data_IF_321908835335
#
_entry.id   IF_321908835335
#
_cell.length_a   1.000
_cell.length_b   1.000
_cell.length_c   1.000
_cell.angle_alpha   90.00
_cell.angle_beta   90.00
_cell.angle_gamma   90.00
#
_symmetry.space_group_name_H-M   'P 1'
#
loop_
_entity.id
_entity.type
_entity.pdbx_description
1 polymer ?
#
# COMPACT_ATOMS: atom_id res chain seq x y z
N UNK A 1 -77.65 26.77 73.73
CA UNK A 1 -75.78 26.81 73.56
C UNK A 1 -75.46 25.70 72.74
N UNK A 2 -74.81 25.79 71.72
CA UNK A 2 -74.20 26.20 71.14
C UNK A 2 -73.95 25.62 69.60
N UNK A 3 -74.35 26.74 68.48
CA UNK A 3 -73.44 26.69 66.77
C UNK A 3 -72.57 25.50 66.84
N UNK A 4 -72.27 25.10 65.35
CA UNK A 4 -72.46 25.69 64.12
C UNK A 4 -72.13 24.53 63.44
N UNK A 5 -73.22 24.58 61.72
CA UNK A 5 -73.04 24.13 60.24
C UNK A 5 -71.23 23.32 60.12
N UNK A 6 -70.94 22.31 59.00
CA UNK A 6 -71.86 22.63 57.63
C UNK A 6 -71.24 21.47 56.62
N UNK A 7 -72.62 21.00 56.17
CA UNK A 7 -72.42 20.30 54.48
C UNK A 7 -71.42 19.54 54.05
N UNK A 8 -71.09 18.58 53.32
CA UNK A 8 -71.96 18.14 51.68
C UNK A 8 -72.03 16.59 52.15
N UNK A 9 -73.13 16.07 51.95
CA UNK A 9 -73.81 15.02 50.81
C UNK A 9 -72.68 14.66 50.20
N UNK A 10 -73.14 12.94 49.16
CA UNK A 10 -74.02 12.63 48.86
C UNK A 10 -73.69 11.20 48.04
N UNK A 11 -73.85 9.94 48.65
CA UNK A 11 -74.86 8.89 48.23
C UNK A 11 -74.62 8.25 47.12
N UNK A 12 -75.07 6.80 47.25
CA UNK A 12 -75.19 5.48 46.77
C UNK A 12 -74.61 4.98 45.00
N UNK A 13 -74.12 3.99 45.07
CA UNK A 13 -74.69 2.70 45.04
C UNK A 13 -75.56 2.12 44.26
N UNK A 14 -74.91 0.98 43.48
CA UNK A 14 -75.47 -0.25 42.78
C UNK A 14 -75.76 -0.03 41.71
N UNK A 15 -75.32 -0.75 40.75
CA UNK A 15 -75.75 -2.25 40.70
C UNK A 15 -75.28 -2.76 38.98
N UNK A 16 -74.50 -4.38 39.25
CA UNK A 16 -74.44 -5.40 37.90
C UNK A 16 -75.24 -4.92 36.98
N UNK A 17 -74.86 -5.43 35.59
CA UNK A 17 -75.24 -6.20 34.58
C UNK A 17 -74.84 -5.42 33.55
N UNK A 18 -74.58 -6.21 31.92
CA UNK A 18 -74.61 -6.50 30.91
C UNK A 18 -73.74 -7.19 30.42
N UNK A 19 -73.59 -8.44 29.67
CA UNK A 19 -72.78 -8.78 29.18
C UNK A 19 -73.52 -8.42 27.24
N UNK A 20 -72.43 -8.76 26.44
CA UNK A 20 -72.88 -8.64 24.38
C UNK A 20 -72.85 -7.08 24.20
N UNK A 21 -72.28 -6.82 23.61
CA UNK A 21 -71.99 -6.42 21.85
C UNK A 21 -70.80 -6.11 21.47
N UNK A 22 -70.80 -6.87 19.74
CA UNK A 22 -69.85 -6.80 19.12
C UNK A 22 -69.14 -7.22 18.35
N UNK A 23 -69.63 -8.70 17.78
CA UNK A 23 -68.51 -9.29 16.60
C UNK A 23 -68.81 -8.76 15.48
N UNK A 24 -68.37 -7.49 14.96
CA UNK A 24 -68.17 -6.90 13.87
C UNK A 24 -67.83 -5.91 13.52
N UNK A 25 -66.13 -6.22 13.32
CA UNK A 25 -65.12 -5.27 12.09
C UNK A 25 -64.18 -6.14 11.77
N UNK A 26 -64.29 -6.14 10.35
CA UNK A 26 -63.14 -6.69 9.73
C UNK A 26 -61.84 -6.85 9.78
N UNK A 27 -61.33 -8.03 9.20
CA UNK A 27 -59.68 -7.87 8.91
C UNK A 27 -58.82 -6.44 8.68
N UNK A 28 -57.94 -6.16 9.74
CA UNK A 28 -57.44 -5.02 9.22
C UNK A 28 -56.98 -5.47 7.83
N UNK A 29 -56.70 -3.88 7.00
CA UNK A 29 -56.62 -4.07 6.10
C UNK A 29 -55.16 -4.29 5.56
N UNK A 30 -53.97 -4.08 6.40
CA UNK A 30 -53.02 -4.51 6.20
C UNK A 30 -52.10 -5.37 6.75
N UNK A 31 -53.31 -6.75 6.90
CA UNK A 31 -52.99 -7.86 7.29
C UNK A 31 -52.54 -9.01 6.43
N UNK A 32 -52.12 -8.68 4.90
CA UNK A 32 -51.48 -9.14 4.21
C UNK A 32 -50.13 -8.21 3.00
N UNK A 33 -49.70 -7.08 3.89
CA UNK A 33 -48.70 -6.67 3.73
C UNK A 33 -47.45 -7.67 4.19
N UNK A 34 -46.94 -8.94 2.99
CA UNK A 34 -45.79 -9.46 3.22
C UNK A 34 -44.54 -8.72 3.06
N UNK A 35 -43.83 -8.85 3.76
CA UNK A 35 -42.46 -8.13 3.99
C UNK A 35 -42.06 -8.42 2.93
N UNK A 36 -41.76 -7.17 2.02
CA UNK A 36 -40.77 -7.33 1.00
C UNK A 36 -39.30 -7.53 1.44
N UNK A 37 -38.84 -8.29 0.57
CA UNK A 37 -37.38 -8.83 1.13
C UNK A 37 -36.62 -7.58 0.65
N UNK A 38 -35.91 -7.06 1.64
CA UNK A 38 -34.84 -6.09 2.05
C UNK A 38 -33.97 -6.42 1.38
N UNK A 39 -33.74 -5.68 0.34
CA UNK A 39 -31.85 -5.79 -0.57
C UNK A 39 -31.00 -5.60 1.11
N UNK A 40 -30.48 -6.68 1.12
CA UNK A 40 -28.87 -6.73 1.53
C UNK A 40 -28.06 -5.50 1.10
N UNK A 41 -27.86 -5.19 1.65
CA UNK A 41 -26.49 -3.65 1.11
C UNK A 41 -25.44 -4.66 0.50
N UNK A 42 -25.44 -4.76 -1.02
CA UNK A 42 -23.87 -4.93 -1.40
C UNK A 42 -21.99 -4.02 -0.82
N UNK A 43 -21.67 -5.32 -0.24
CA UNK A 43 -20.59 -4.48 0.25
C UNK A 43 -19.78 -3.52 -0.60
N UNK A 44 -19.56 -2.52 -0.34
CA UNK A 44 -19.03 -1.24 -1.17
C UNK A 44 -17.64 -2.18 -1.47
N UNK A 45 -16.60 -2.51 -2.59
CA UNK A 45 -15.64 -2.71 -2.85
C UNK A 45 -14.34 -1.61 -1.77
N UNK A 46 -13.54 -2.30 -1.23
CA UNK A 46 -12.62 -1.76 -0.30
C UNK A 46 -11.49 -0.92 -1.82
N UNK A 47 -11.42 0.31 -1.75
CA UNK A 47 -10.13 0.37 -3.01
C UNK A 47 -9.39 0.40 -1.81
N UNK A 48 -8.40 -0.64 -2.31
CA UNK A 48 -6.97 -1.10 -1.71
C UNK A 48 -6.13 0.19 -2.59
N UNK A 49 -5.90 1.05 -1.83
CA UNK A 49 -4.87 2.41 -2.39
C UNK A 49 -3.52 1.74 -2.78
N UNK A 50 -2.97 1.80 -3.75
CA UNK A 50 -1.62 0.81 -4.35
C UNK A 50 -0.57 2.32 -3.55
N UNK A 51 0.28 1.34 -2.87
CA UNK A 51 1.59 2.08 -2.35
C UNK A 51 2.38 2.61 -3.65
N UNK A 52 2.55 3.48 -3.63
CA UNK A 52 3.56 4.53 -4.77
C UNK A 52 4.48 4.98 -4.35
N UNK A 53 5.67 4.53 -4.62
CA UNK A 53 6.50 5.14 -3.97
C UNK A 53 7.28 6.00 -4.73
N UNK A 54 6.95 6.50 -6.29
CA UNK A 54 7.48 7.42 -6.71
C UNK A 54 6.06 8.69 -7.15
N UNK A 55 5.16 8.29 -6.25
CA UNK A 55 3.88 9.47 -6.14
C UNK A 55 4.71 11.08 -6.05
N UNK A 56 5.56 11.30 -5.61
CA UNK A 56 5.88 12.76 -5.28
C UNK A 56 7.58 13.21 -6.38
N UNK A 57 7.42 12.01 -7.39
CA UNK A 57 8.96 12.22 -8.31
C UNK A 57 10.25 11.49 -7.65
N UNK A 58 9.96 11.12 -6.24
CA UNK A 58 11.17 10.64 -5.56
C UNK A 58 11.10 10.00 -4.55
N UNK A 59 12.06 8.80 -4.13
CA UNK A 59 11.89 8.31 -2.48
C UNK A 59 13.13 7.80 -1.76
N UNK A 60 13.47 7.78 -1.34
CA UNK A 60 14.70 7.14 -0.71
C UNK A 60 14.69 6.34 0.40
N UNK A 61 15.45 5.49 0.16
CA UNK A 61 15.77 3.86 0.93
C UNK A 61 16.89 4.11 1.42
N UNK A 62 16.74 2.96 2.79
CA UNK A 62 18.00 3.10 3.75
C UNK A 62 17.87 1.36 3.90
N UNK A 63 19.03 0.81 3.02
CA UNK A 63 18.73 -0.77 3.48
C UNK A 63 20.41 -0.83 4.37
N UNK A 64 20.15 -2.09 5.31
CA UNK A 64 21.49 -2.65 5.70
C UNK A 64 21.82 -3.98 5.04
N UNK A 65 22.65 -4.22 4.75
CA UNK A 65 23.59 -5.41 4.20
C UNK A 65 25.02 -5.85 4.99
N UNK A 66 24.58 -6.25 5.98
CA UNK A 66 26.04 -7.11 7.15
C UNK A 66 26.47 -5.61 8.00
N UNK A 67 27.69 -5.20 7.30
CA UNK A 67 28.16 -4.14 8.36
C UNK A 67 28.12 -2.77 7.32
N UNK A 68 27.47 -3.05 6.09
CA UNK A 68 27.34 -1.50 5.20
C UNK A 68 25.85 -1.57 4.94
N UNK A 69 25.75 -0.05 5.41
CA UNK A 69 24.73 0.50 4.89
C UNK A 69 24.38 1.62 3.56
N UNK A 70 23.48 1.01 3.29
CA UNK A 70 23.48 1.65 1.31
C UNK A 70 22.55 2.93 1.78
N UNK A 71 22.70 3.65 1.08
CA UNK A 71 21.28 4.69 0.79
C UNK A 71 21.08 4.98 -0.75
N UNK A 72 19.65 4.80 -0.96
CA UNK A 72 19.29 4.82 -2.09
C UNK A 72 18.73 5.51 -2.47
N UNK A 73 18.37 6.53 -3.81
CA UNK A 73 17.71 7.40 -3.88
C UNK A 73 16.82 6.59 -5.37
N UNK A 74 15.56 6.74 -5.36
CA UNK A 74 15.07 6.73 -6.60
C UNK A 74 14.50 7.55 -7.02
N UNK A 75 14.36 8.19 -8.23
CA UNK A 75 13.56 9.12 -9.05
C UNK A 75 13.08 8.61 -10.38
N UNK A 76 12.16 9.53 -10.64
CA UNK A 76 11.70 9.63 -12.10
C UNK A 76 11.79 10.98 -12.77
N UNK A 77 11.92 10.94 -14.28
CA UNK A 77 11.81 12.14 -14.40
C UNK A 77 10.30 12.23 -15.29
N UNK A 78 9.64 11.58 -15.21
CA UNK A 78 7.43 11.28 -15.15
C UNK A 78 7.20 11.75 -14.33
N UNK A 79 5.64 12.45 -14.52
CA UNK A 79 5.21 12.62 -13.05
C UNK A 79 3.89 11.38 -13.56
N UNK A 80 3.48 11.68 -12.22
CA UNK A 80 2.36 10.13 -11.90
C UNK A 80 1.47 9.93 -12.84
N UNK A 81 0.97 11.20 -13.56
CA UNK A 81 -0.01 10.77 -14.64
C UNK A 81 0.60 10.96 -15.96
N UNK A 82 1.76 9.95 -16.16
CA UNK A 82 2.17 9.94 -16.85
C UNK A 82 3.34 8.53 -17.27
N UNK A 83 2.94 8.10 -16.41
CA UNK A 83 3.32 6.36 -15.64
C UNK A 83 2.18 5.24 -16.47
N UNK A 84 1.91 5.75 -17.96
CA UNK A 84 1.21 4.97 -18.38
C UNK A 84 1.35 3.63 -18.48
N UNK A 85 0.51 2.87 -19.28
CA UNK A 85 1.07 1.24 -19.75
C UNK A 85 1.85 1.22 -20.81
N UNK A 86 1.48 2.31 -22.07
CA UNK A 86 2.04 2.61 -23.43
C UNK A 86 3.32 3.18 -23.58
N UNK A 87 3.32 4.49 -22.21
CA UNK A 87 4.77 4.90 -21.77
C UNK A 87 6.32 3.96 -21.30
N UNK A 88 7.01 4.83 -22.34
CA UNK A 88 8.74 4.40 -21.53
C UNK A 88 9.01 4.87 -20.01
N UNK A 89 8.93 4.30 -19.42
CA UNK A 89 9.40 4.77 -17.72
C UNK A 89 10.86 4.75 -17.42
N UNK A 90 11.47 5.88 -17.60
CA UNK A 90 12.68 5.95 -17.00
C UNK A 90 12.69 5.79 -15.38
N UNK A 91 13.70 5.40 -14.73
CA UNK A 91 13.91 5.02 -13.26
C UNK A 91 15.21 5.25 -13.11
N UNK A 92 15.59 6.44 -12.31
CA UNK A 92 16.85 6.87 -11.84
C UNK A 92 17.18 6.10 -10.48
N UNK A 93 18.44 5.92 -10.34
CA UNK A 93 18.77 5.41 -9.04
C UNK A 93 20.43 6.17 -8.58
N UNK A 94 20.18 6.69 -7.56
CA UNK A 94 21.69 7.04 -7.53
C UNK A 94 22.04 5.94 -5.76
N UNK A 95 23.04 5.19 -5.47
CA UNK A 95 23.61 4.53 -4.65
C UNK A 95 24.58 4.93 -4.26
N UNK A 96 24.60 5.03 -2.81
CA UNK A 96 25.64 5.03 -2.16
C UNK A 96 25.86 4.26 -0.76
N UNK A 97 27.10 4.11 0.22
CA UNK A 97 27.16 3.02 0.90
C UNK A 97 28.15 3.99 2.12
N UNK A 98 27.64 3.30 3.13
CA UNK A 98 28.49 3.59 4.37
C UNK A 98 28.80 2.15 5.18
N UNK A 99 29.85 2.33 6.33
CA UNK A 99 30.44 1.06 6.78
C UNK A 99 30.18 1.15 7.98
N UNK A 100 29.69 0.17 9.06
CA UNK A 100 29.79 0.85 10.81
C UNK A 100 30.63 0.63 11.45
N UNK A 101 31.67 0.29 10.56
CA UNK A 101 33.38 -0.28 10.93
C UNK A 101 33.92 0.27 9.68
N UNK A 102 33.68 1.19 10.03
CA UNK A 102 34.64 1.98 9.14
C UNK A 102 36.58 2.50 9.46
N UNK A 103 37.36 1.41 8.93
CA UNK A 103 39.17 1.91 9.42
C UNK A 103 39.63 2.61 7.57
N UNK A 104 38.53 2.57 6.63
CA UNK A 104 39.35 3.14 5.89
C UNK A 104 38.99 2.23 4.59
N UNK A 105 37.89 1.44 4.83
CA UNK A 105 37.92 0.05 3.46
C UNK A 105 37.25 0.73 2.92
N UNK A 106 37.27 0.58 1.45
CA UNK A 106 36.44 0.65 0.40
C UNK A 106 35.43 -0.27 0.12
N UNK A 107 34.61 0.37 0.11
CA UNK A 107 32.91 -0.03 -0.91
C UNK A 107 32.70 -0.25 -2.16
N UNK A 108 32.82 -1.36 -3.28
CA UNK A 108 32.31 -1.77 -4.33
C UNK A 108 30.95 -1.94 -4.48
N UNK A 109 29.91 -1.43 -5.87
CA UNK A 109 29.22 -2.51 -6.51
C UNK A 109 29.30 -3.46 -7.68
N UNK A 110 29.59 -4.72 -7.37
CA UNK A 110 29.99 -5.54 -8.62
C UNK A 110 28.65 -6.02 -9.49
N UNK A 111 27.27 -5.90 -9.03
CA UNK A 111 26.38 -5.90 -9.72
C UNK A 111 25.20 -5.64 -9.41
N UNK A 112 24.60 -4.96 -10.22
CA UNK A 112 22.70 -4.85 -9.73
C UNK A 112 22.12 -5.60 -10.72
N UNK A 113 20.89 -5.87 -10.31
CA UNK A 113 19.74 -6.41 -11.03
C UNK A 113 18.74 -6.10 -10.71
N UNK A 114 17.44 -5.73 -11.94
CA UNK A 114 16.02 -5.35 -11.20
C UNK A 114 15.12 -6.42 -12.17
N UNK A 115 14.39 -6.51 -11.63
CA UNK A 115 13.10 -7.61 -11.56
C UNK A 115 11.82 -6.76 -11.71
N UNK A 116 11.19 -6.73 -12.52
CA UNK A 116 10.00 -6.03 -12.46
C UNK A 116 8.56 -7.69 -12.58
N UNK A 117 7.81 -6.98 -11.75
CA UNK A 117 6.62 -7.61 -11.34
C UNK A 117 5.67 -6.54 -11.62
N UNK A 118 4.54 -7.08 -13.12
CA UNK A 118 3.29 -6.35 -13.33
C UNK A 118 2.19 -6.66 -13.00
N UNK A 119 1.66 -5.99 -12.18
CA UNK A 119 0.02 -6.55 -11.89
C UNK A 119 -1.01 -5.73 -12.57
N UNK A 120 -1.96 -7.02 -13.00
CA UNK A 120 -3.09 -6.41 -13.43
C UNK A 120 -4.77 -6.34 -12.74
N UNK A 121 -5.82 -6.45 -13.19
CA UNK A 121 -7.24 -6.62 -12.71
C UNK A 121 -7.07 -8.06 -12.25
N UNK A 122 -7.30 -8.90 -13.28
CA UNK A 122 -7.20 -10.29 -12.88
C UNK A 122 -6.01 -11.04 -12.08
N UNK A 123 -5.13 -10.43 -11.89
CA UNK A 123 -3.54 -10.90 -11.57
C UNK A 123 -2.10 -10.42 -11.75
N UNK A 124 -1.17 -11.34 -11.89
CA UNK A 124 -0.05 -10.94 -11.99
C UNK A 124 0.05 -11.11 -13.65
N UNK A 125 0.94 -10.17 -14.66
CA UNK A 125 0.70 -10.34 -15.93
C UNK A 125 2.17 -10.31 -16.44
N UNK A 126 2.73 -10.40 -17.63
CA UNK A 126 3.98 -10.94 -18.30
C UNK A 126 4.97 -9.86 -17.57
N UNK A 127 6.16 -10.34 -17.05
CA UNK A 127 6.80 -9.49 -16.99
C UNK A 127 7.84 -8.92 -17.87
N UNK A 128 8.45 -7.72 -18.23
CA UNK A 128 9.59 -7.62 -18.91
C UNK A 128 10.56 -8.85 -18.96
N UNK A 129 12.17 -8.06 -19.76
CA UNK A 129 13.18 -9.60 -19.27
C UNK A 129 13.60 -8.66 -17.87
N UNK A 130 14.45 -9.42 -17.41
CA UNK A 130 15.00 -8.64 -15.78
C UNK A 130 16.43 -7.66 -16.61
N UNK A 131 16.53 -6.86 -16.26
CA UNK A 131 17.93 -5.87 -15.92
C UNK A 131 19.35 -6.26 -15.27
N UNK A 132 20.03 -5.82 -16.05
CA UNK A 132 21.29 -6.35 -15.09
C UNK A 132 22.08 -5.97 -15.47
N UNK A 133 23.10 -5.02 -14.50
CA UNK A 133 23.97 -4.28 -14.67
C UNK A 133 25.11 -4.59 -13.89
N UNK A 134 26.30 -5.11 -14.86
CA UNK A 134 26.85 -6.38 -14.27
C UNK A 134 28.68 -5.29 -14.71
N UNK A 135 29.72 -4.79 -13.37
CA UNK A 135 30.58 -3.98 -13.71
C UNK A 135 31.64 -5.31 -14.67
N UNK A 136 32.46 -4.38 -15.44
CA UNK A 136 33.34 -5.19 -16.05
C UNK A 136 34.91 -4.35 -15.16
N UNK A 137 35.16 -3.91 -14.43
CA UNK A 137 36.15 -3.15 -13.80
C UNK A 137 36.01 -4.26 -12.50
N UNK A 138 37.08 -5.16 -11.69
CA UNK A 138 37.45 -4.97 -10.63
C UNK A 138 38.12 -4.32 -9.79
N UNK A 139 37.78 -4.85 -8.44
CA UNK A 139 36.55 -4.98 -7.85
C UNK A 139 35.32 -4.72 -8.38
N UNK A 140 34.62 -3.75 -8.78
CA UNK A 140 33.34 -2.71 -9.15
C UNK A 140 33.64 -1.26 -9.17
N UNK A 141 32.43 -0.81 -9.39
CA UNK A 141 31.99 0.91 -9.14
C UNK A 141 32.77 0.90 -7.35
N UNK A 142 33.09 2.03 -7.42
CA UNK A 142 33.42 2.30 -6.15
C UNK A 142 32.03 3.07 -5.45
N UNK A 143 31.47 3.00 -4.47
CA UNK A 143 30.32 3.37 -4.02
C UNK A 143 30.24 4.58 -2.46
N UNK A 144 31.26 4.40 -2.07
CA UNK A 144 31.69 5.15 -0.69
C UNK A 144 31.98 6.66 -0.94
N UNK A 145 31.44 7.26 0.20
CA UNK A 145 31.22 8.65 -0.14
C UNK A 145 33.05 9.10 -0.41
N UNK A 146 33.19 10.23 -1.13
CA UNK A 146 32.23 11.01 -1.93
C UNK A 146 31.54 10.46 -3.38
N UNK A 147 31.87 9.34 -3.57
CA UNK A 147 31.50 8.85 -5.01
C UNK A 147 30.09 8.15 -4.30
N UNK A 148 29.19 7.95 -5.69
CA UNK A 148 28.37 6.93 -5.65
C UNK A 148 27.58 6.18 -7.13
N UNK A 149 27.12 5.14 -7.01
CA UNK A 149 26.83 4.80 -8.19
C UNK A 149 25.26 5.37 -8.79
N UNK A 150 25.33 5.85 -10.34
CA UNK A 150 24.30 6.21 -10.59
C UNK A 150 23.90 5.17 -11.74
N UNK A 151 22.76 4.98 -12.21
CA UNK A 151 21.86 3.84 -12.99
C UNK A 151 21.18 4.65 -13.23
N UNK A 152 20.67 4.65 -15.02
CA UNK A 152 19.09 4.67 -15.32
C UNK A 152 18.35 3.41 -16.14
N UNK A 153 16.97 2.57 -15.57
CA UNK A 153 16.89 1.84 -16.08
C UNK A 153 15.65 2.22 -16.76
N UNK A 154 15.46 1.90 -17.95
CA UNK A 154 14.06 2.10 -18.89
C UNK A 154 13.47 0.73 -18.85
N UNK A 155 11.94 1.36 -17.83
CA UNK A 155 10.99 0.23 -18.25
C UNK A 155 10.33 0.43 -19.48
N UNK A 156 9.93 -0.56 -20.21
CA UNK A 156 9.50 -0.68 -21.75
C UNK A 156 7.61 -0.45 -21.35
N UNK A 157 7.24 -0.19 -22.19
CA UNK A 157 5.66 -0.42 -22.60
C UNK A 157 5.15 -1.84 -21.81
N UNK A 158 4.39 -2.04 -21.16
CA UNK A 158 3.36 -2.99 -20.16
C UNK A 158 2.22 -2.94 -21.03
N UNK A 159 1.79 -4.38 -20.47
CA UNK A 159 0.17 -4.37 -20.99
C UNK A 159 -0.41 -3.65 -20.41
N UNK A 160 -1.67 -3.30 -21.68
CA UNK A 160 -2.41 -2.04 -21.44
C UNK A 160 -3.33 -2.28 -20.14
N UNK A 161 -3.39 -3.43 -19.74
CA UNK A 161 -4.23 -3.91 -18.51
C UNK A 161 -3.48 -3.60 -17.04
N UNK A 162 -2.33 -3.16 -17.21
CA UNK A 162 -1.20 -2.86 -15.99
C UNK A 162 -1.84 -1.66 -14.99
N UNK A 163 -2.16 -2.17 -13.83
CA UNK A 163 -2.48 -1.29 -12.95
C UNK A 163 -1.39 -0.56 -11.94
N UNK A 164 -0.44 -1.82 -11.55
CA UNK A 164 0.85 -1.55 -10.86
C UNK A 164 2.11 -2.14 -11.69
N UNK A 165 3.33 -1.68 -11.28
CA UNK A 165 4.55 -2.67 -11.48
C UNK A 165 5.23 -2.48 -9.67
N UNK A 166 5.79 -3.53 -9.59
CA UNK A 166 7.06 -4.02 -8.48
C UNK A 166 8.07 -3.73 -9.05
N UNK A 167 9.33 -2.86 -8.54
CA UNK A 167 10.85 -2.71 -9.36
C UNK A 167 11.49 -3.59 -7.87
N UNK A 168 12.00 -4.78 -8.38
CA UNK A 168 12.65 -5.80 -7.40
C UNK A 168 14.44 -5.42 -7.91
N UNK A 169 14.73 -4.39 -6.62
CA UNK A 169 16.68 -4.51 -7.14
C UNK A 169 17.29 -5.02 -5.88
N UNK A 170 18.05 -5.95 -6.94
CA UNK A 170 19.33 -6.61 -5.87
C UNK A 170 20.30 -6.12 -6.48
N UNK A 171 21.55 -5.40 -5.23
CA UNK A 171 22.76 -5.20 -5.13
C UNK A 171 23.94 -6.12 -4.60
N UNK A 172 24.83 -6.31 -5.35
CA UNK A 172 26.13 -7.56 -5.06
C UNK A 172 26.86 -6.26 -4.51
N UNK A 173 27.36 -6.29 -3.50
CA UNK A 173 28.95 -5.58 -2.98
C UNK A 173 29.62 -6.24 -2.47
N UNK A 174 30.86 -5.70 -2.98
CA UNK A 174 32.13 -6.22 -2.31
C UNK A 174 32.82 -5.02 -1.10
N UNK A 175 32.96 -5.33 -0.30
CA UNK A 175 33.26 -4.63 0.91
C UNK A 175 34.84 -5.16 1.20
N UNK A 176 36.13 -3.97 0.90
CA UNK A 176 37.32 -4.58 1.61
C UNK A 176 37.75 -5.17 2.71
N UNK A 177 38.29 -6.13 3.14
CA UNK A 177 38.34 -6.84 4.76
C UNK A 177 39.39 -5.91 5.31
N UNK A 178 40.04 -5.32 4.59
CA UNK A 178 40.92 -4.90 5.66
C UNK A 178 41.57 -3.27 4.58
N UNK A 179 42.06 -1.97 4.80
CA UNK A 179 42.05 -0.68 4.13
C UNK A 179 43.16 -1.63 2.86
N UNK A 180 43.31 -0.61 1.31
CA UNK A 180 43.23 -1.41 0.83
C UNK A 180 43.97 -2.76 0.38
N UNK A 181 43.05 -3.63 0.89
CA UNK A 181 42.95 -5.25 0.28
C UNK A 181 42.75 -5.82 -0.66
N UNK A 182 43.17 -6.65 -1.25
CA UNK A 182 42.68 -7.27 -2.64
C UNK A 182 42.06 -8.31 -2.06
N UNK A 183 41.47 -8.64 -0.73
CA UNK A 183 40.95 -9.47 -0.71
C UNK A 183 39.03 -8.93 0.18
N UNK A 184 38.20 -9.43 -0.18
CA UNK A 184 37.14 -8.83 -0.24
C UNK A 184 35.63 -9.88 0.27
N UNK A 185 34.67 -8.74 0.97
CA UNK A 185 33.57 -9.45 1.65
C UNK A 185 32.59 -9.90 0.79
N UNK A 186 31.86 -10.43 0.50
CA UNK A 186 30.83 -10.15 -0.39
C UNK A 186 29.40 -9.99 0.54
N UNK A 187 28.70 -9.03 0.14
CA UNK A 187 27.24 -8.79 0.90
C UNK A 187 26.21 -8.80 0.10
N UNK A 188 25.10 -8.84 0.14
CA UNK A 188 23.77 -8.93 -0.99
C UNK A 188 22.81 -7.85 -0.02
N UNK A 189 22.34 -6.94 -0.98
CA UNK A 189 21.24 -6.09 -0.33
C UNK A 189 19.91 -6.35 -1.63
N UNK A 190 18.96 -5.91 -1.09
CA UNK A 190 17.83 -6.15 -1.78
C UNK A 190 16.72 -4.95 -1.72
N UNK A 191 15.59 -4.15 -2.23
CA UNK A 191 14.95 -3.70 -2.05
C UNK A 191 14.03 -3.38 -3.11
N UNK A 192 12.55 -2.91 -2.81
CA UNK A 192 11.72 -2.99 -3.69
C UNK A 192 10.70 -1.49 -3.40
N UNK A 193 10.42 -1.17 -4.86
CA UNK A 193 9.59 0.13 -4.81
C UNK A 193 8.30 0.00 -5.92
N UNK A 194 6.96 0.39 -5.27
CA UNK A 194 6.11 0.11 -6.29
C UNK A 194 5.53 1.18 -6.74
N UNK A 195 5.10 1.10 -7.96
CA UNK A 195 4.77 2.36 -8.74
C UNK A 195 3.31 1.72 -9.42
N UNK A 196 2.11 2.91 -9.33
CA UNK A 196 0.69 2.66 -10.14
C UNK A 196 1.00 2.65 -11.32
N UNK A 197 0.34 2.61 -12.50
CA UNK A 197 -0.06 2.91 -13.92
C UNK A 197 -1.31 3.65 -13.68
N UNK A 198 -1.32 4.57 -14.46
CA UNK A 198 -2.34 5.21 -14.96
C UNK A 198 -3.00 4.36 -16.04
N UNK A 199 -4.07 4.35 -15.78
CA UNK A 199 -4.97 3.70 -17.59
C UNK A 199 -4.82 4.69 -18.41
#
# INVERSE_FOLDING_TARGET
>A
MTTSTRTRLAALACAAGLTITLAACGQAPWAGLEASPSATPKAKATITAIENDLATGSTRHQITAGDAALTVDYSSSLNMGEWTAGANKPVSLSLSATLGTDDGQDVFLSKMTVITAVTGPTGALEPPAPFVDQTTIVPGYLMKAPYSYGQTYVLSALDPTATSVTLSFTYELLIQTTPTSASFAKQTASDQITVAIVP
#
